data_IF_716804493119
#
_entry.id   IF_716804493119
#
_cell.length_a   1.000
_cell.length_b   1.000
_cell.length_c   1.000
_cell.angle_alpha   90.00
_cell.angle_beta   90.00
_cell.angle_gamma   90.00
#
_symmetry.space_group_name_H-M   'P 1'
#
loop_
_entity.id
_entity.type
_entity.pdbx_description
1 polymer ?
#
# COMPACT_ATOMS: atom_id res chain seq x y z
N UNK A 1 4.41 -12.73 3.20
CA UNK A 1 5.34 -12.00 3.70
C UNK A 1 4.34 -11.39 4.93
N UNK A 2 4.79 -10.85 6.18
CA UNK A 2 4.19 -10.03 6.89
C UNK A 2 4.88 -8.55 7.52
N UNK A 3 3.90 -7.59 7.65
CA UNK A 3 3.94 -6.27 7.37
C UNK A 3 3.21 -5.29 9.04
N UNK A 4 4.09 -4.42 9.68
CA UNK A 4 3.33 -3.49 10.45
C UNK A 4 3.43 -2.30 10.17
N UNK A 5 2.18 -1.77 9.77
CA UNK A 5 2.15 -0.24 9.94
C UNK A 5 2.47 0.69 11.11
N UNK A 6 3.47 1.71 10.96
CA UNK A 6 4.25 2.48 11.44
C UNK A 6 3.35 3.12 12.19
N UNK A 7 1.88 3.99 11.73
CA UNK A 7 1.33 5.00 11.97
C UNK A 7 0.61 4.68 13.02
N UNK A 8 -0.27 3.22 13.00
CA UNK A 8 -1.35 2.96 14.05
C UNK A 8 -1.32 1.03 13.95
N UNK A 9 0.28 0.65 13.70
CA UNK A 9 0.18 -0.81 14.40
C UNK A 9 -0.67 -1.78 13.50
N UNK A 10 -1.38 -1.81 13.00
CA UNK A 10 -1.98 -3.02 12.08
C UNK A 10 -0.89 -3.55 11.44
N UNK A 11 -1.05 -5.00 10.99
CA UNK A 11 -0.63 -5.77 10.80
C UNK A 11 -1.21 -6.53 9.87
N UNK A 12 -0.48 -6.82 8.52
CA UNK A 12 -1.49 -7.67 7.15
C UNK A 12 -0.23 -8.63 7.00
N UNK A 13 -1.10 -9.59 6.41
CA UNK A 13 -0.20 -10.89 6.20
C UNK A 13 -0.76 -11.40 4.93
N UNK A 14 0.21 -12.33 4.28
CA UNK A 14 -0.32 -12.51 2.36
C UNK A 14 1.09 -12.27 1.51
N UNK A 15 0.51 -12.28 0.29
CA UNK A 15 0.81 -11.74 -0.75
C UNK A 15 1.00 -10.06 -0.76
N UNK A 16 1.78 -9.67 -1.48
CA UNK A 16 1.75 -7.94 -1.80
C UNK A 16 0.40 -7.88 -1.94
N UNK A 17 -0.12 -8.27 -3.31
CA UNK A 17 -1.58 -8.33 -3.63
C UNK A 17 -2.91 -8.55 -2.42
N UNK A 18 -2.71 -9.22 -1.87
CA UNK A 18 -3.34 -9.82 -0.50
C UNK A 18 -3.39 -8.52 0.31
N UNK A 19 -2.29 -8.22 0.78
CA UNK A 19 -2.12 -7.06 1.73
C UNK A 19 -2.52 -5.79 1.08
N UNK A 20 -2.38 -5.25 -0.43
CA UNK A 20 -2.89 -4.41 -1.02
C UNK A 20 -4.02 -4.40 -0.50
N UNK A 21 -5.08 -5.47 -1.05
CA UNK A 21 -6.31 -5.90 -0.72
C UNK A 21 -6.86 -5.27 0.46
N UNK A 22 -6.47 -6.16 1.07
CA UNK A 22 -6.64 -5.63 2.50
C UNK A 22 -6.87 -4.48 3.44
N UNK A 23 -5.74 -3.41 2.79
CA UNK A 23 -5.97 -2.06 2.51
C UNK A 23 -6.67 -1.62 2.46
N UNK A 24 -6.89 -1.66 1.24
CA UNK A 24 -8.12 -1.18 0.04
C UNK A 24 -9.60 -1.08 1.26
N UNK A 25 -9.78 -2.91 1.36
CA UNK A 25 -11.21 -3.25 1.93
C UNK A 25 -11.59 -2.18 3.37
N UNK A 26 -10.44 -1.61 3.96
CA UNK A 26 -10.59 -1.33 5.16
C UNK A 26 -10.30 0.21 5.00
N UNK A 27 -9.93 0.95 3.95
CA UNK A 27 -9.67 2.52 3.70
C UNK A 27 -11.33 3.15 3.16
N UNK A 28 -11.86 4.14 3.98
CA UNK A 28 -12.98 5.06 3.26
C UNK A 28 -12.65 5.55 1.96
N UNK A 29 -13.79 5.58 1.21
CA UNK A 29 -13.99 6.31 -0.02
C UNK A 29 -13.48 5.69 -1.43
N UNK A 30 -13.17 4.32 -1.09
CA UNK A 30 -11.83 3.43 -1.79
C UNK A 30 -13.63 2.37 -2.43
N UNK A 31 -14.83 2.51 -2.21
CA UNK A 31 -15.71 1.23 -2.23
C UNK A 31 -15.83 0.73 -3.85
N UNK A 32 -15.60 1.99 -4.99
CA UNK A 32 -15.88 1.67 -6.35
C UNK A 32 -14.32 1.69 -7.18
N UNK A 33 -13.21 1.46 -6.50
CA UNK A 33 -11.93 1.21 -6.90
C UNK A 33 -11.58 -0.21 -7.54
N UNK A 34 -10.67 0.04 -8.42
CA UNK A 34 -10.20 -1.03 -8.40
C UNK A 34 -8.90 -1.21 -7.83
N UNK A 35 -8.45 -2.25 -7.99
CA UNK A 35 -7.02 -2.08 -6.82
C UNK A 35 -5.81 -1.22 -7.70
N UNK A 36 -5.35 -1.48 -8.93
CA UNK A 36 -4.46 -0.56 -9.47
C UNK A 36 -5.03 1.04 -8.96
N UNK A 37 -6.28 1.75 -9.61
CA UNK A 37 -6.62 2.72 -8.76
C UNK A 37 -6.68 2.88 -7.51
N UNK A 38 -6.71 2.04 -6.30
CA UNK A 38 -6.23 2.36 -5.17
C UNK A 38 -5.00 2.53 -4.96
N UNK A 39 -3.76 2.01 -5.35
CA UNK A 39 -3.07 2.22 -5.49
C UNK A 39 -2.75 3.84 -6.16
N UNK A 40 -2.67 4.03 -7.06
CA UNK A 40 -2.65 5.23 -7.58
C UNK A 40 -2.94 6.36 -6.57
N UNK A 41 -4.24 6.45 -6.01
CA UNK A 41 -5.13 7.10 -4.97
C UNK A 41 -4.07 6.95 -3.73
N UNK A 42 -3.57 6.08 -3.14
CA UNK A 42 -3.09 6.15 -1.62
C UNK A 42 -1.52 6.25 -2.13
N UNK A 43 -0.58 6.26 -3.08
CA UNK A 43 0.47 7.20 -3.33
C UNK A 43 0.15 8.61 -3.35
N UNK A 44 -0.66 9.44 -3.86
CA UNK A 44 -0.91 10.16 -4.05
C UNK A 44 -1.16 10.77 -2.64
N UNK A 45 -2.24 10.31 -1.72
CA UNK A 45 -2.19 10.89 -0.63
C UNK A 45 -1.53 10.37 0.44
N UNK A 46 -0.36 9.50 0.64
CA UNK A 46 0.66 9.46 1.56
C UNK A 46 1.96 10.81 1.35
N UNK A 47 1.94 11.28 -0.51
CA UNK A 47 2.94 12.48 -0.57
C UNK A 47 1.98 13.78 -0.34
N UNK A 48 0.52 13.86 -0.41
CA UNK A 48 -0.34 14.44 0.15
C UNK A 48 -0.02 14.96 1.91
N UNK A 49 -0.39 13.93 2.39
CA UNK A 49 -0.62 14.05 4.02
C UNK A 49 0.99 13.65 4.87
N UNK A 50 1.80 13.26 4.19
CA UNK A 50 3.10 12.78 4.99
C UNK A 50 4.25 13.03 4.18
N UNK A 51 4.32 13.85 3.30
CA UNK A 51 5.06 14.84 2.46
C UNK A 51 6.48 13.48 1.99
N UNK A 52 5.89 12.31 1.68
CA UNK A 52 6.22 11.31 1.77
C UNK A 52 6.37 10.68 -0.24
N UNK A 53 7.30 10.67 -1.09
CA UNK A 53 6.85 10.53 -2.04
C UNK A 53 7.36 8.69 -1.95
N UNK A 54 6.46 8.46 -2.79
CA UNK A 54 6.50 6.62 -3.34
C UNK A 54 6.56 6.50 -4.71
N UNK A 55 7.19 5.23 -5.25
CA UNK A 55 7.47 5.32 -6.68
C UNK A 55 7.09 3.99 -6.42
N UNK A 56 5.91 3.89 -7.39
CA UNK A 56 4.95 2.47 -7.84
C UNK A 56 5.41 2.57 -9.33
N UNK A 57 6.01 0.71 -9.44
CA UNK A 57 6.15 0.38 -10.50
C UNK A 57 5.22 -0.83 -10.78
N UNK A 58 5.24 -0.87 -12.45
CA UNK A 58 4.30 -2.52 -12.68
C UNK A 58 3.33 -2.37 -13.50
N UNK A 59 3.12 -3.11 -14.24
CA UNK A 59 1.93 -3.46 -15.30
C UNK A 59 0.88 -3.92 -14.61
N UNK A 60 1.20 -4.90 -13.88
CA UNK A 60 -0.09 -5.60 -13.41
C UNK A 60 -0.43 -5.33 -12.00
N UNK A 61 -1.73 -5.76 -11.61
CA UNK A 61 -2.10 -5.33 -10.09
C UNK A 61 -1.15 -6.10 -9.13
N UNK A 62 -0.33 -7.35 -9.58
CA UNK A 62 0.18 -8.41 -8.52
C UNK A 62 1.48 -7.33 -8.78
N UNK A 63 2.27 -6.88 -9.43
CA UNK A 63 3.64 -6.30 -10.06
C UNK A 63 3.67 -5.01 -9.08
N UNK A 64 2.42 -4.04 -9.45
CA UNK A 64 1.74 -2.60 -8.36
C UNK A 64 2.07 -2.81 -6.96
N UNK A 65 1.33 -4.18 -6.63
CA UNK A 65 1.39 -4.25 -5.30
C UNK A 65 2.22 -4.69 -4.32
N UNK A 66 3.49 -5.33 -5.42
CA UNK A 66 4.80 -6.03 -4.42
C UNK A 66 5.34 -4.69 -4.40
N UNK A 67 5.70 -3.66 -5.57
CA UNK A 67 6.40 -2.51 -5.80
C UNK A 67 5.78 -1.75 -4.55
N UNK A 68 4.32 -0.97 -4.56
CA UNK A 68 4.14 -0.55 -3.08
C UNK A 68 3.99 -1.01 -1.78
N UNK A 69 4.00 -1.98 -1.49
CA UNK A 69 4.77 -3.01 -0.10
C UNK A 69 6.07 -2.26 0.27
N UNK A 70 7.25 -2.75 -1.15
CA UNK A 70 8.41 -2.60 -1.06
C UNK A 70 8.54 -0.91 -0.44
N UNK A 71 8.03 -0.26 -1.66
CA UNK A 71 7.97 1.41 -1.16
C UNK A 71 7.76 1.65 0.21
N UNK A 72 6.65 1.29 0.74
CA UNK A 72 5.84 1.43 1.53
C UNK A 72 6.79 0.74 2.98
N UNK A 73 7.69 -0.31 2.71
CA UNK A 73 8.50 -0.46 3.68
C UNK A 73 10.15 0.23 3.49
N UNK A 74 10.26 0.37 2.87
CA UNK A 74 11.81 1.35 2.28
C UNK A 74 11.61 2.91 3.07
N UNK A 75 10.16 3.21 2.79
CA UNK A 75 10.00 4.81 3.06
C UNK A 75 9.93 4.74 4.66
N UNK A 76 9.74 3.38 5.33
CA UNK A 76 9.60 3.66 7.19
C UNK A 76 7.67 4.30 7.14
N UNK A 77 7.14 3.28 6.38
CA UNK A 77 5.48 3.79 6.68
C UNK A 77 4.85 2.60 6.86
N UNK A 78 6.29 1.30 6.47
CA UNK A 78 5.75 -0.14 7.63
C UNK A 78 7.07 -0.44 7.63
N UNK A 79 6.75 -1.71 8.73
CA UNK A 79 7.91 -2.74 8.12
C UNK A 79 7.90 -3.94 8.08
N UNK A 80 8.74 -4.64 7.69
CA UNK A 80 8.69 -6.09 7.69
C UNK A 80 8.81 -6.78 8.98
N UNK A 81 7.81 -7.81 9.29
CA UNK A 81 7.82 -8.65 10.46
C UNK A 81 8.82 -9.70 10.07
#
# INVERSE_FOLDING_TARGET
MRIRMLNDGRVFQGTPKQIVEAMQYIAFGQENRTLGGYIDWLVDQVERLQSTSLTVEGDTDEEKAASLVQAMVGSGLAEKL
#
